data_IF_914508306947
#
_entry.id   IF_914508306947
#
_cell.length_a   1.000
_cell.length_b   1.000
_cell.length_c   1.000
_cell.angle_alpha   90.00
_cell.angle_beta   90.00
_cell.angle_gamma   90.00
#
_symmetry.space_group_name_H-M   'P 1'
#
loop_
_entity.id
_entity.type
_entity.pdbx_description
1 polymer ?
#
# COMPACT_ATOMS: atom_id res chain seq x y z
N UNK A 1 13.00 3.95 14.16
CA UNK A 1 12.85 1.98 14.32
C UNK A 1 11.33 2.17 13.00
N UNK A 2 10.40 2.53 13.44
CA UNK A 2 9.32 2.21 12.17
C UNK A 2 9.85 2.61 10.87
N UNK A 3 10.31 3.78 10.80
CA UNK A 3 11.08 3.97 8.79
C UNK A 3 12.10 2.90 8.38
N UNK A 4 12.61 2.31 9.25
CA UNK A 4 13.60 1.70 9.10
C UNK A 4 12.89 -0.01 8.84
N UNK A 5 12.10 -0.76 9.79
CA UNK A 5 11.23 -1.84 9.56
C UNK A 5 10.77 -1.16 8.13
N UNK A 6 10.05 -0.09 8.04
CA UNK A 6 9.02 -0.20 6.92
C UNK A 6 10.27 -0.26 5.32
N UNK A 7 11.55 0.26 5.29
CA UNK A 7 12.32 0.11 4.45
C UNK A 7 12.90 -1.29 3.94
N UNK A 8 12.58 -1.91 5.14
CA UNK A 8 12.83 -3.64 5.19
C UNK A 8 12.38 -4.47 4.72
N UNK A 9 10.83 -4.03 4.92
CA UNK A 9 10.00 -4.84 4.81
C UNK A 9 9.44 -5.82 3.00
N UNK A 10 10.69 -5.04 2.29
CA UNK A 10 10.55 -5.68 0.79
C UNK A 10 11.58 -6.89 0.46
N UNK A 11 12.29 -6.74 2.22
CA UNK A 11 13.97 -7.43 1.50
C UNK A 11 13.62 -8.78 2.40
N UNK A 12 14.29 -9.79 1.58
CA UNK A 12 13.88 -11.20 2.26
C UNK A 12 15.43 -11.78 2.67
N UNK A 13 15.53 -11.99 3.57
CA UNK A 13 17.03 -12.66 4.59
C UNK A 13 16.64 -14.25 4.23
N UNK A 14 16.89 -15.44 4.05
CA UNK A 14 16.79 -16.63 4.79
C UNK A 14 17.75 -17.17 5.56
N UNK A 15 18.86 -16.28 6.21
CA UNK A 15 19.77 -16.81 6.76
C UNK A 15 19.78 -16.46 8.05
N UNK A 16 19.65 -15.02 8.73
CA UNK A 16 19.61 -14.35 10.05
C UNK A 16 18.55 -14.12 10.38
N UNK A 17 17.53 -14.68 10.25
CA UNK A 17 16.12 -14.50 11.00
C UNK A 17 16.07 -12.81 11.04
N UNK A 18 16.86 -12.02 10.66
CA UNK A 18 16.52 -10.57 10.54
C UNK A 18 17.47 -9.94 11.67
N UNK A 19 16.89 -10.68 12.95
CA UNK A 19 17.24 -10.06 14.35
C UNK A 19 19.00 -8.93 14.29
N UNK A 20 20.25 -9.63 13.60
CA UNK A 20 21.36 -8.81 13.79
C UNK A 20 21.39 -7.93 12.63
N UNK A 21 20.19 -7.63 11.47
CA UNK A 21 20.38 -6.67 10.67
C UNK A 21 19.51 -5.43 11.15
N UNK A 22 18.48 -5.87 12.38
CA UNK A 22 17.28 -5.31 12.61
C UNK A 22 18.08 -4.31 13.97
N UNK A 23 19.12 -4.94 14.83
CA UNK A 23 20.53 -4.80 15.88
C UNK A 23 21.39 -4.13 15.15
N UNK A 24 21.52 -3.63 14.41
CA UNK A 24 22.73 -2.84 13.29
C UNK A 24 22.44 -1.29 12.65
N UNK A 25 21.26 -1.13 12.87
CA UNK A 25 20.07 0.23 12.32
C UNK A 25 19.71 0.89 12.91
N UNK A 26 19.67 0.68 14.63
CA UNK A 26 19.34 1.61 15.52
C UNK A 26 20.14 2.98 15.91
N UNK A 27 21.17 2.66 15.58
CA UNK A 27 22.89 3.22 15.53
C UNK A 27 22.40 5.01 14.56
N UNK A 28 21.27 4.52 13.79
CA UNK A 28 20.55 5.70 13.03
C UNK A 28 19.18 6.57 12.96
N UNK A 29 18.96 5.93 14.34
CA UNK A 29 17.72 6.28 14.83
C UNK A 29 17.88 7.44 15.87
N UNK A 30 16.79 8.44 16.01
CA UNK A 30 16.67 9.70 16.72
C UNK A 30 16.08 8.58 18.11
N UNK A 31 16.12 7.60 18.48
CA UNK A 31 15.49 6.87 20.02
C UNK A 31 16.38 7.51 21.40
N UNK A 32 16.00 7.98 21.77
CA UNK A 32 16.71 8.25 23.88
C UNK A 32 17.59 7.12 23.78
N UNK A 33 18.45 7.14 23.89
CA UNK A 33 19.60 6.31 24.50
C UNK A 33 18.89 5.74 26.20
N UNK A 34 18.20 6.64 26.49
CA UNK A 34 17.50 5.98 27.97
C UNK A 34 17.48 4.85 28.18
N UNK A 35 17.05 3.92 27.12
CA UNK A 35 16.42 2.70 27.17
C UNK A 35 17.93 1.67 27.13
N UNK A 36 18.98 2.00 26.79
CA UNK A 36 20.22 1.17 26.55
C UNK A 36 21.10 1.50 26.94
N UNK A 37 21.12 2.71 27.78
CA UNK A 37 22.63 3.28 28.43
C UNK A 37 21.86 2.98 29.51
N UNK A 38 22.43 1.84 30.46
CA UNK A 38 21.76 1.12 31.38
C UNK A 38 22.06 2.05 32.77
N UNK A 39 20.84 2.04 33.24
CA UNK A 39 20.44 2.04 34.69
C UNK A 39 21.47 1.61 35.45
N UNK A 40 22.89 1.72 35.53
CA UNK A 40 23.25 1.72 36.83
C UNK A 40 22.94 2.67 37.25
N UNK A 41 21.81 2.31 37.96
CA UNK A 41 21.63 2.43 39.97
C UNK A 41 20.31 2.08 40.20
N UNK A 42 20.25 1.24 41.18
CA UNK A 42 19.41 1.33 42.61
C UNK A 42 18.04 0.25 42.04
N UNK A 43 18.25 -0.70 42.49
CA UNK A 43 17.67 -1.68 43.33
C UNK A 43 16.24 -2.13 43.14
N UNK A 44 16.39 -3.81 43.15
CA UNK A 44 15.10 -4.79 43.49
C UNK A 44 15.73 -5.90 43.42
N UNK A 45 15.73 -6.34 44.91
CA UNK A 45 16.27 -7.64 45.15
C UNK A 45 16.31 -8.79 44.38
N UNK A 46 17.19 -9.82 44.67
CA UNK A 46 17.55 -11.29 44.35
C UNK A 46 17.39 -12.38 43.05
N UNK A 47 18.44 -12.05 42.20
CA UNK A 47 19.40 -13.04 42.19
C UNK A 47 19.13 -14.41 41.09
N UNK A 48 18.40 -13.91 39.97
CA UNK A 48 18.35 -15.01 38.91
C UNK A 48 18.71 -14.18 37.69
N UNK A 49 19.91 -14.27 36.74
CA UNK A 49 20.29 -14.49 35.36
C UNK A 49 19.19 -15.29 34.72
N UNK A 50 18.96 -14.73 33.54
CA UNK A 50 17.98 -14.95 33.04
C UNK A 50 18.91 -15.09 31.45
N UNK A 51 18.71 -16.37 31.10
CA UNK A 51 19.67 -16.78 29.43
C UNK A 51 19.22 -16.47 28.36
N UNK A 52 20.03 -15.26 27.16
CA UNK A 52 19.54 -14.55 26.12
C UNK A 52 18.91 -16.01 24.93
N UNK A 53 19.36 -17.01 24.99
CA UNK A 53 19.23 -18.12 24.18
C UNK A 53 17.98 -18.69 24.30
N UNK A 54 17.49 -18.53 25.11
CA UNK A 54 16.35 -19.24 25.78
C UNK A 54 14.95 -18.49 26.94
N UNK A 55 15.56 -17.47 27.22
CA UNK A 55 14.67 -16.75 28.36
C UNK A 55 13.99 -17.38 29.68
N UNK A 56 14.99 -18.56 29.55
CA UNK A 56 14.66 -18.94 31.07
C UNK A 56 15.78 -18.59 31.96
N UNK A 57 15.97 -18.74 33.40
CA UNK A 57 16.39 -18.74 34.72
C UNK A 57 17.65 -19.36 34.78
N UNK A 58 18.85 -18.95 34.03
CA UNK A 58 20.10 -19.72 34.51
C UNK A 58 20.65 -19.96 35.85
N UNK A 59 21.36 -21.54 36.00
CA UNK A 59 21.80 -21.94 36.73
C UNK A 59 23.29 -21.93 36.81
N UNK A 60 24.02 -20.99 35.95
CA UNK A 60 25.33 -21.37 36.03
C UNK A 60 25.88 -20.64 36.27
N UNK A 61 26.10 -20.07 37.70
CA UNK A 61 26.33 -19.34 38.92
C UNK A 61 26.97 -19.78 39.87
N UNK A 62 27.49 -21.18 39.81
CA UNK A 62 27.54 -21.62 41.45
C UNK A 62 29.36 -21.51 41.30
N UNK A 63 29.79 -20.97 42.34
CA UNK A 63 31.80 -20.76 42.42
C UNK A 63 32.19 -22.19 42.76
N UNK A 64 33.21 -22.82 41.50
CA UNK A 64 34.11 -23.66 42.03
C UNK A 64 35.34 -23.40 41.29
N UNK A 65 36.54 -22.99 41.60
CA UNK A 65 37.54 -22.34 40.64
C UNK A 65 37.99 -24.00 39.84
N UNK A 66 39.12 -23.46 38.83
CA UNK A 66 39.43 -24.00 38.30
C UNK A 66 39.20 -24.95 37.27
N UNK A 67 38.40 -25.54 36.17
CA UNK A 67 39.25 -26.06 35.05
C UNK A 67 38.78 -25.53 33.66
N UNK A 68 40.27 -25.74 33.02
CA UNK A 68 40.37 -24.98 31.70
C UNK A 68 39.15 -24.94 30.72
N UNK A 69 38.74 -24.34 30.08
CA UNK A 69 38.10 -24.16 29.00
C UNK A 69 38.20 -22.70 28.22
N UNK A 70 40.22 -23.07 28.14
CA UNK A 70 40.27 -21.86 26.96
C UNK A 70 39.74 -22.68 25.67
N UNK A 71 38.56 -22.09 25.36
CA UNK A 71 37.99 -22.33 23.98
C UNK A 71 37.47 -20.67 23.32
N UNK A 72 38.62 -20.15 22.59
CA UNK A 72 38.50 -18.73 22.14
C UNK A 72 37.22 -18.87 21.50
N UNK A 73 36.14 -18.33 21.76
CA UNK A 73 34.98 -17.74 20.83
C UNK A 73 35.12 -16.48 21.09
N UNK A 74 36.07 -15.64 20.33
CA UNK A 74 35.75 -14.22 20.34
C UNK A 74 34.64 -13.46 19.25
N UNK A 75 33.44 -14.67 19.46
CA UNK A 75 32.82 -13.66 18.45
C UNK A 75 31.30 -13.42 19.31
N UNK A 76 31.35 -11.95 19.61
CA UNK A 76 30.40 -11.15 20.20
C UNK A 76 30.78 -10.59 21.37
N UNK A 77 31.48 -10.06 22.09
CA UNK A 77 31.64 -9.13 23.03
C UNK A 77 30.17 -8.04 22.31
N UNK A 78 29.17 -7.61 22.68
CA UNK A 78 27.80 -6.59 22.48
C UNK A 78 28.92 -5.31 22.33
N UNK A 79 29.47 -4.76 21.39
CA UNK A 79 30.24 -3.67 21.11
C UNK A 79 29.35 -2.65 21.52
N UNK A 80 29.54 -1.76 22.26
CA UNK A 80 28.48 -1.19 22.83
C UNK A 80 28.56 -0.08 21.26
N UNK A 81 26.99 -0.42 20.91
CA UNK A 81 26.45 0.35 19.16
C UNK A 81 26.37 1.87 19.27
N UNK A 82 27.00 2.90 20.61
CA UNK A 82 26.74 3.97 20.62
C UNK A 82 27.80 4.88 20.24
N UNK A 83 29.34 4.53 20.23
CA UNK A 83 30.46 5.57 19.25
C UNK A 83 30.64 5.80 18.16
N UNK A 84 29.41 5.20 17.76
CA UNK A 84 29.30 6.03 16.16
C UNK A 84 27.57 6.78 15.89
N UNK A 85 28.24 8.17 15.69
CA UNK A 85 27.01 9.04 15.50
C UNK A 85 26.94 8.42 13.86
N UNK A 86 25.95 8.16 13.75
CA UNK A 86 25.37 8.13 12.58
C UNK A 86 24.89 8.88 11.83
N UNK A 87 25.11 10.71 12.49
CA UNK A 87 25.07 11.69 11.88
C UNK A 87 26.15 12.30 11.04
N UNK A 88 27.17 11.98 11.36
CA UNK A 88 28.64 11.85 10.53
C UNK A 88 28.96 11.26 9.24
N UNK A 89 27.54 10.53 8.84
CA UNK A 89 27.75 9.54 7.16
C UNK A 89 27.35 10.80 6.32
N UNK A 90 26.98 11.42 6.89
CA UNK A 90 25.77 12.81 5.36
C UNK A 90 26.86 14.05 5.01
N UNK A 91 28.30 13.94 5.35
CA UNK A 91 28.55 14.97 4.73
C UNK A 91 29.61 14.23 3.16
N UNK A 92 30.00 13.13 3.63
CA UNK A 92 30.50 11.98 2.08
C UNK A 92 29.50 11.72 1.24
N UNK A 93 28.48 11.80 1.42
CA UNK A 93 27.39 11.14 0.61
C UNK A 93 27.78 11.89 -0.92
N UNK A 94 27.60 10.42 -1.97
CA UNK A 94 27.46 10.69 -3.69
C UNK A 94 27.00 11.79 -4.04
N UNK A 95 28.16 12.50 -4.69
CA UNK A 95 26.87 14.31 -4.88
C UNK A 95 26.15 13.40 -6.44
N UNK A 96 25.12 14.11 -6.37
CA UNK A 96 24.01 14.00 -7.78
C UNK A 96 24.71 14.40 -9.09
N UNK A 97 25.15 13.64 -10.00
CA UNK A 97 25.39 14.47 -11.14
C UNK A 97 25.17 15.62 -11.76
N UNK A 98 26.35 16.31 -11.69
CA UNK A 98 26.13 18.49 -12.27
C UNK A 98 25.10 17.74 -13.51
N UNK A 99 25.30 16.99 -14.86
CA UNK A 99 24.96 16.81 -15.63
C UNK A 99 23.59 16.76 -16.10
N UNK A 100 22.90 15.93 -15.05
CA UNK A 100 21.74 15.22 -14.97
C UNK A 100 20.65 16.39 -13.97
N UNK A 101 21.10 17.38 -13.41
CA UNK A 101 20.64 18.71 -12.98
C UNK A 101 19.96 19.32 -14.36
N UNK A 102 21.34 19.44 -15.19
CA UNK A 102 21.55 20.73 -16.57
C UNK A 102 20.44 19.91 -17.74
N UNK A 103 20.30 18.78 -17.17
CA UNK A 103 19.18 17.87 -18.52
C UNK A 103 17.92 18.15 -18.46
N UNK A 104 17.38 18.68 -19.67
CA UNK A 104 15.93 19.30 -19.87
C UNK A 104 15.08 17.84 -20.44
N UNK A 105 14.37 17.23 -19.65
CA UNK A 105 13.30 16.05 -20.28
C UNK A 105 13.37 16.30 -21.64
N UNK A 106 13.16 14.97 -22.69
CA UNK A 106 12.90 15.05 -24.19
C UNK A 106 11.88 14.04 -24.30
N UNK A 107 11.13 14.08 -25.33
CA UNK A 107 10.05 13.21 -26.19
C UNK A 107 11.04 11.89 -26.68
N UNK A 108 11.07 10.95 -26.40
CA UNK A 108 11.80 9.40 -26.62
C UNK A 108 10.80 8.89 -27.62
N UNK A 109 11.52 8.26 -28.85
CA UNK A 109 10.62 7.35 -29.67
C UNK A 109 11.84 5.98 -29.84
N UNK A 110 12.03 4.92 -28.96
CA UNK A 110 12.92 3.88 -29.15
C UNK A 110 11.98 2.66 -29.78
N UNK A 111 13.53 1.73 -30.56
CA UNK A 111 12.60 0.44 -31.43
C UNK A 111 13.81 -0.54 -30.98
N UNK A 112 12.97 -1.19 -30.13
CA UNK A 112 13.62 -2.39 -29.64
C UNK A 112 13.47 -3.79 -30.48
N UNK A 113 14.08 -5.04 -30.27
CA UNK A 113 13.90 -6.53 -30.66
C UNK A 113 12.29 -6.83 -31.18
N UNK A 114 12.28 -7.39 -32.02
CA UNK A 114 11.01 -7.68 -32.97
C UNK A 114 9.70 -6.76 -33.10
N UNK A 115 10.82 -5.47 -33.14
CA UNK A 115 9.39 -4.32 -33.44
C UNK A 115 8.42 -3.56 -32.52
N UNK A 116 9.60 -3.74 -30.73
CA UNK A 116 9.01 -3.44 -30.05
C UNK A 116 9.06 -1.75 -30.05
N UNK A 117 7.86 -0.89 -30.03
CA UNK A 117 8.23 0.76 -30.09
C UNK A 117 7.79 0.98 -28.69
N UNK A 118 8.72 2.14 -27.83
CA UNK A 118 8.21 2.52 -26.85
C UNK A 118 8.27 4.22 -26.81
N UNK A 119 7.89 4.81 -26.47
CA UNK A 119 7.62 6.19 -26.58
C UNK A 119 8.00 6.88 -24.74
N UNK A 120 8.41 8.17 -24.92
CA UNK A 120 8.26 9.07 -23.44
C UNK A 120 7.84 10.14 -23.84
N UNK A 121 6.18 10.41 -24.15
CA UNK A 121 5.98 11.61 -24.48
C UNK A 121 6.38 12.70 -22.80
N UNK A 122 5.80 13.92 -23.08
CA UNK A 122 5.52 14.68 -22.13
C UNK A 122 5.03 15.33 -21.99
N UNK A 123 3.95 15.64 -23.13
CA UNK A 123 2.45 16.27 -23.18
C UNK A 123 1.56 15.00 -22.26
N UNK A 124 0.15 15.54 -22.12
CA UNK A 124 -0.63 14.89 -21.93
C UNK A 124 -1.50 14.66 -24.08
N UNK A 125 -1.64 15.71 -24.22
CA UNK A 125 -1.96 15.23 -25.81
C UNK A 125 -1.00 14.57 -26.79
N UNK A 126 0.30 14.75 -26.05
CA UNK A 126 0.95 13.41 -27.04
C UNK A 126 0.57 12.02 -26.51
N UNK A 127 0.69 11.75 -25.03
CA UNK A 127 -0.27 10.82 -25.27
C UNK A 127 -1.54 10.11 -25.36
N UNK A 128 -2.29 10.85 -25.99
CA UNK A 128 -3.65 10.64 -26.38
C UNK A 128 -3.91 10.61 -27.39
N UNK A 129 -2.54 11.29 -28.73
CA UNK A 129 -2.43 10.89 -30.36
C UNK A 129 -1.64 9.76 -30.08
N UNK A 130 -0.68 8.88 -29.00
CA UNK A 130 -0.40 7.84 -29.54
C UNK A 130 -0.88 6.73 -28.88
N UNK A 131 -2.01 7.39 -28.27
CA UNK A 131 -3.38 5.84 -27.70
C UNK A 131 -4.32 6.19 -28.64
N UNK A 132 -4.66 7.09 -29.63
CA UNK A 132 -5.50 7.34 -30.83
C UNK A 132 -5.11 6.70 -32.02
N UNK A 133 -3.56 6.54 -32.18
CA UNK A 133 -2.66 5.69 -33.59
C UNK A 133 -2.08 4.63 -33.19
N UNK A 134 -2.37 3.85 -31.59
CA UNK A 134 -2.29 2.84 -31.47
C UNK A 134 -3.08 2.26 -30.13
N UNK A 135 -4.10 1.77 -30.17
CA UNK A 135 -5.33 1.49 -29.51
C UNK A 135 -4.88 0.40 -28.43
N UNK A 136 -4.28 -0.22 -29.04
CA UNK A 136 -3.50 -1.71 -27.90
C UNK A 136 -2.53 -0.91 -27.49
N UNK A 137 -2.00 -0.18 -27.56
CA UNK A 137 -0.49 0.47 -26.46
C UNK A 137 -1.14 0.42 -25.11
N UNK A 138 0.32 -0.29 -24.33
CA UNK A 138 0.34 -0.64 -23.18
C UNK A 138 0.69 0.89 -22.36
N UNK A 139 0.14 1.43 -21.17
CA UNK A 139 0.98 2.58 -20.72
C UNK A 139 1.74 1.65 -19.47
N UNK A 140 3.04 2.40 -18.96
CA UNK A 140 4.01 2.13 -18.33
C UNK A 140 4.00 2.92 -17.31
N UNK A 141 4.05 3.16 -15.70
CA UNK A 141 4.62 3.60 -15.51
C UNK A 141 6.17 2.81 -14.10
N UNK A 142 5.62 2.13 -13.22
CA UNK A 142 6.62 1.42 -12.44
C UNK A 142 6.75 0.05 -12.92
N UNK A 143 6.37 -0.84 -14.06
CA UNK A 143 6.08 -1.92 -14.96
C UNK A 143 6.06 -3.07 -13.77
N UNK A 144 5.85 -2.57 -12.73
CA UNK A 144 4.82 -3.46 -11.81
C UNK A 144 4.45 -5.26 -12.12
N UNK A 145 3.27 -4.45 -12.89
CA UNK A 145 2.18 -5.64 -13.58
C UNK A 145 2.52 -6.06 -14.88
N UNK A 146 3.19 -4.86 -15.96
CA UNK A 146 3.36 -5.58 -17.23
C UNK A 146 4.29 -6.46 -17.62
N UNK A 147 5.52 -5.86 -16.32
CA UNK A 147 6.73 -6.87 -16.38
C UNK A 147 6.55 -8.04 -16.03
N UNK A 148 5.51 -8.72 -15.24
CA UNK A 148 5.15 -10.02 -14.93
C UNK A 148 4.30 -10.53 -15.74
N UNK A 149 3.05 -9.72 -16.51
CA UNK A 149 2.79 -10.08 -18.07
C UNK A 149 3.73 -10.57 -19.37
N UNK A 150 4.44 -9.06 -19.56
CA UNK A 150 5.62 -10.22 -20.57
C UNK A 150 6.42 -11.30 -19.79
N UNK A 151 6.58 -11.11 -18.51
CA UNK A 151 7.82 -12.58 -18.23
C UNK A 151 7.64 -13.48 -18.14
N UNK A 152 6.24 -13.10 -17.13
CA UNK A 152 5.65 -14.89 -16.39
C UNK A 152 4.87 -15.76 -17.94
N UNK A 153 3.98 -14.37 -17.93
CA UNK A 153 2.86 -14.95 -18.48
C UNK A 153 3.00 -14.98 -20.37
N UNK A 154 4.11 -14.40 -20.14
CA UNK A 154 4.30 -14.38 -21.71
C UNK A 154 3.63 -13.17 -22.73
N UNK A 155 3.45 -12.28 -22.40
CA UNK A 155 2.01 -11.72 -23.28
C UNK A 155 2.80 -10.58 -23.97
N UNK A 156 2.68 -10.59 -24.98
CA UNK A 156 3.54 -9.78 -26.34
C UNK A 156 2.71 -8.46 -25.91
N UNK A 157 3.31 -6.79 -25.85
CA UNK A 157 2.80 -5.81 -26.02
C UNK A 157 4.19 -5.46 -27.86
N UNK A 158 3.51 -4.91 -28.68
CA UNK A 158 3.78 -4.17 -29.33
C UNK A 158 4.59 -2.60 -29.38
N UNK A 159 3.30 -1.82 -28.36
CA UNK A 159 3.62 -0.59 -27.98
C UNK A 159 3.81 -0.59 -26.63
N UNK A 160 4.49 0.69 -26.07
CA UNK A 160 4.58 0.75 -24.65
C UNK A 160 4.59 2.06 -24.61
N UNK A 161 3.84 3.06 -23.99
CA UNK A 161 4.12 4.19 -23.74
C UNK A 161 4.61 4.89 -22.41
N UNK A 162 5.12 4.94 -21.87
CA UNK A 162 5.98 5.60 -20.68
C UNK A 162 5.22 6.80 -20.17
N UNK A 163 4.10 6.98 -19.12
CA UNK A 163 3.59 8.65 -19.48
C UNK A 163 4.16 9.01 -18.01
N UNK A 164 5.16 8.67 -16.82
CA UNK A 164 5.97 8.86 -15.72
C UNK A 164 6.21 10.14 -16.11
N UNK A 165 6.35 11.39 -16.89
CA UNK A 165 6.71 12.52 -17.27
C UNK A 165 5.40 13.18 -17.83
N UNK A 166 4.58 13.35 -17.74
CA UNK A 166 3.42 13.43 -17.92
C UNK A 166 2.69 14.26 -16.46
N UNK A 167 3.01 15.81 -16.81
CA UNK A 167 2.42 16.82 -15.77
C UNK A 167 0.66 16.34 -15.17
N UNK A 168 0.33 16.36 -16.20
CA UNK A 168 -1.04 16.30 -15.28
C UNK A 168 -1.52 15.16 -14.65
N UNK A 169 -1.13 13.32 -15.42
CA UNK A 169 -1.19 12.72 -14.47
C UNK A 169 -0.13 11.99 -13.41
N UNK A 170 0.20 13.30 -12.51
CA UNK A 170 1.27 13.11 -11.91
C UNK A 170 1.21 14.34 -10.60
N UNK A 171 -0.07 14.75 -11.07
CA UNK A 171 -0.44 15.76 -10.11
C UNK A 171 -1.49 15.45 -8.87
N UNK A 172 -1.17 16.13 -7.94
CA UNK A 172 -1.78 15.96 -6.57
C UNK A 172 -2.05 17.06 -6.15
N UNK A 173 -3.66 17.21 -5.92
CA UNK A 173 -4.33 18.50 -5.63
C UNK A 173 -5.35 18.25 -4.51
N UNK A 174 -4.63 19.03 -3.50
CA UNK A 174 -5.73 19.28 -2.28
C UNK A 174 -6.90 20.01 -2.59
N UNK A 175 -7.85 19.66 -2.67
CA UNK A 175 -9.12 20.54 -2.91
C UNK A 175 -10.14 21.04 -1.58
N UNK A 176 -11.00 21.29 -1.54
CA UNK A 176 -12.17 21.84 -0.66
C UNK A 176 -13.01 20.54 -0.55
N UNK A 177 -13.32 19.82 -1.15
CA UNK A 177 -13.84 18.66 -1.06
C UNK A 177 -13.50 17.60 -1.50
N UNK A 178 -12.25 17.07 -1.86
CA UNK A 178 -11.63 16.01 -2.04
C UNK A 178 -10.08 15.78 -1.95
N UNK A 179 -9.22 15.15 -2.69
CA UNK A 179 -7.87 14.90 -3.19
C UNK A 179 -8.17 14.38 -4.47
N UNK A 180 -7.50 15.02 -5.46
CA UNK A 180 -7.56 14.80 -7.15
C UNK A 180 -6.04 14.10 -7.14
N UNK A 181 -6.10 12.79 -7.84
CA UNK A 181 -4.61 12.09 -7.83
C UNK A 181 -4.96 12.10 -8.79
N UNK A 182 -3.52 12.45 -9.70
CA UNK A 182 -3.14 11.68 -11.47
C UNK A 182 -2.57 10.60 -10.97
N UNK A 183 -3.34 10.03 -12.25
CA UNK A 183 -3.63 8.19 -12.42
C UNK A 183 -1.65 7.83 -12.59
N UNK A 184 -0.84 8.60 -13.04
CA UNK A 184 0.64 8.28 -12.68
C UNK A 184 1.32 8.09 -11.24
N UNK A 185 0.25 9.15 -9.90
CA UNK A 185 1.13 9.09 -9.03
C UNK A 185 1.25 8.00 -8.51
N UNK A 186 2.98 7.66 -7.76
CA UNK A 186 3.33 6.53 -7.27
C UNK A 186 2.62 6.76 -6.05
N UNK A 187 2.59 5.04 -5.32
CA UNK A 187 2.08 5.04 -4.32
C UNK A 187 2.51 5.50 -2.70
N UNK A 188 4.09 5.62 -3.19
CA UNK A 188 4.92 6.38 -2.05
C UNK A 188 4.52 7.96 -1.95
N UNK A 189 4.40 8.38 -2.61
CA UNK A 189 3.81 10.10 -3.38
C UNK A 189 2.26 10.18 -2.37
N UNK A 190 1.55 9.16 -3.14
CA UNK A 190 0.43 9.14 -2.58
C UNK A 190 0.28 8.77 -0.75
N UNK A 191 0.96 7.90 -0.23
CA UNK A 191 1.02 7.94 1.09
C UNK A 191 1.41 8.79 1.85
N UNK A 192 2.73 9.56 1.22
CA UNK A 192 3.26 10.66 1.52
C UNK A 192 2.18 11.89 1.64
N UNK A 193 1.27 12.22 0.60
CA UNK A 193 0.27 13.34 0.87
C UNK A 193 -0.75 13.10 1.83
N UNK A 194 -1.22 11.41 2.04
CA UNK A 194 -2.07 11.12 2.88
C UNK A 194 -2.20 10.90 4.49
N UNK A 195 -0.59 10.51 4.96
CA UNK A 195 -0.01 11.12 6.08
C UNK A 195 0.08 12.57 6.63
N UNK A 196 0.27 13.26 5.33
CA UNK A 196 0.37 14.99 5.38
C UNK A 196 -1.32 15.36 5.77
N UNK A 197 -2.20 15.32 5.13
CA UNK A 197 -3.65 15.76 5.15
C UNK A 197 -3.68 15.22 6.29
N UNK A 198 -3.93 13.87 7.25
CA UNK A 198 -4.05 13.57 8.33
C UNK A 198 -3.60 14.10 9.55
N UNK A 199 -2.54 15.02 9.02
CA UNK A 199 -1.80 15.68 10.32
C UNK A 199 -2.74 16.78 10.10
N UNK A 200 -2.77 17.76 8.71
CA UNK A 200 -3.14 19.33 8.92
C UNK A 200 -4.44 19.59 8.84
N UNK A 201 -5.82 18.22 8.49
CA UNK A 201 -7.22 18.57 8.25
C UNK A 201 -7.54 17.61 9.84
N UNK A 202 -8.94 17.93 9.61
CA UNK A 202 -9.78 17.18 10.54
C UNK A 202 -10.10 16.00 10.66
N UNK A 203 -10.17 15.36 11.66
CA UNK A 203 -10.02 14.02 12.02
C UNK A 203 -10.68 13.04 11.13
N UNK A 204 -12.36 14.05 11.04
CA UNK A 204 -13.67 13.50 10.66
C UNK A 204 -13.54 13.54 8.92
N UNK A 205 -12.78 13.96 8.82
CA UNK A 205 -12.31 14.77 7.00
C UNK A 205 -11.66 13.73 6.43
N UNK A 206 -10.42 12.65 6.92
CA UNK A 206 -9.69 12.23 6.62
C UNK A 206 -9.49 10.52 7.01
N UNK A 207 -10.72 10.58 7.36
CA UNK A 207 -11.15 8.94 7.49
C UNK A 207 -10.65 8.27 6.38
N UNK A 208 -10.83 8.10 5.20
CA UNK A 208 -10.51 7.44 4.24
C UNK A 208 -9.23 7.16 3.86
N UNK A 209 -8.25 8.45 3.91
CA UNK A 209 -7.02 8.49 4.01
C UNK A 209 -5.93 7.73 4.94
N UNK A 210 -6.68 7.32 6.53
CA UNK A 210 -6.19 6.89 7.61
C UNK A 210 -6.24 5.22 7.24
N UNK A 211 -7.50 4.67 6.07
CA UNK A 211 -7.89 3.30 5.96
C UNK A 211 -6.87 3.27 4.83
N UNK A 212 -6.47 4.17 3.81
CA UNK A 212 -5.76 4.12 3.38
C UNK A 212 -3.71 3.63 3.40
N UNK A 213 -4.03 4.67 4.74
CA UNK A 213 -2.30 4.46 5.03
C UNK A 213 -2.35 3.10 5.62
N UNK A 214 -2.96 2.31 6.97
CA UNK A 214 -3.29 1.39 7.00
C UNK A 214 -2.93 0.25 5.78
N UNK A 215 -3.65 0.00 4.98
CA UNK A 215 -3.94 -0.70 4.15
C UNK A 215 -2.38 -0.46 3.37
N UNK A 216 -1.87 0.35 2.79
CA UNK A 216 -0.55 0.71 2.30
C UNK A 216 0.80 0.29 3.10
N UNK A 217 0.61 0.26 4.43
CA UNK A 217 1.57 -0.15 5.33
C UNK A 217 1.86 -1.58 5.38
N UNK A 218 0.74 -2.22 4.50
CA UNK A 218 0.90 -3.78 4.32
C UNK A 218 0.94 -3.90 2.63
N UNK A 219 1.03 -2.81 2.13
CA UNK A 219 1.13 -3.10 0.13
C UNK A 219 2.78 -3.22 0.04
N UNK A 220 3.37 -4.62 -0.27
CA UNK A 220 4.11 -4.83 -0.70
C UNK A 220 5.42 -4.44 -0.23
N UNK A 221 6.34 -4.43 -0.76
CA UNK A 221 7.96 -3.37 -0.29
C UNK A 221 7.92 -2.39 -0.56
N UNK A 222 9.29 -1.46 0.11
CA UNK A 222 8.83 -0.02 -0.34
C UNK A 222 9.42 0.51 -1.72
N UNK A 223 10.18 -0.56 -2.11
CA UNK A 223 11.14 -0.71 -3.45
C UNK A 223 9.65 -0.88 -4.75
N UNK A 224 8.61 -1.19 -4.54
CA UNK A 224 7.91 -1.61 -5.20
C UNK A 224 6.70 -0.39 -4.90
N UNK A 225 6.37 0.12 -3.78
CA UNK A 225 5.51 2.01 -3.36
C UNK A 225 6.49 2.97 -4.58
N UNK A 226 7.45 2.76 -4.34
CA UNK A 226 8.27 3.53 -4.98
C UNK A 226 8.13 4.16 -6.83
N UNK A 227 7.46 2.75 -7.46
CA UNK A 227 7.34 2.79 -8.67
C UNK A 227 6.08 2.28 -9.39
N UNK A 228 4.99 2.25 -8.41
CA UNK A 228 3.72 1.51 -8.62
C UNK A 228 3.00 2.74 -8.38
N UNK A 229 2.00 2.58 -9.32
CA UNK A 229 0.98 3.79 -9.69
C UNK A 229 -0.30 3.56 -9.09
N UNK A 230 -1.13 4.80 -8.77
CA UNK A 230 -2.82 4.40 -8.00
C UNK A 230 -3.21 3.97 -9.33
N UNK A 231 -3.21 4.57 -10.73
CA UNK A 231 -4.12 4.66 -12.01
C UNK A 231 -4.06 2.95 -12.47
N UNK A 232 -2.12 2.49 -12.47
CA UNK A 232 -1.74 1.34 -12.29
C UNK A 232 -2.45 0.11 -11.57
N UNK A 233 -2.70 0.64 -10.20
CA UNK A 233 -3.39 -0.41 -9.45
C UNK A 233 -4.49 -0.96 -10.02
N UNK A 234 -5.40 0.55 -9.85
CA UNK A 234 -6.73 0.77 -10.57
C UNK A 234 -6.92 0.17 -11.83
N UNK A 235 -6.59 0.43 -13.02
CA UNK A 235 -6.93 -0.56 -14.09
C UNK A 235 -5.86 -1.21 -14.14
N UNK A 236 -4.86 -2.70 -13.57
CA UNK A 236 -4.54 -3.73 -13.54
C UNK A 236 -6.04 -4.51 -12.89
N UNK A 237 -7.00 -4.35 -12.31
CA UNK A 237 -8.19 -4.89 -11.65
C UNK A 237 -8.49 -6.03 -11.17
N UNK A 238 -7.15 -6.06 -10.50
CA UNK A 238 -6.55 -7.35 -10.03
C UNK A 238 -7.67 -7.91 -8.76
N UNK A 239 -8.57 -9.47 -8.61
CA UNK A 239 -9.28 -9.58 -7.77
C UNK A 239 -9.07 -9.34 -6.13
N UNK A 240 -7.96 -9.32 -5.70
CA UNK A 240 -7.07 -9.19 -4.64
C UNK A 240 -6.73 -7.99 -4.31
N UNK A 241 -6.83 -7.07 -5.17
CA UNK A 241 -6.02 -5.38 -5.49
C UNK A 241 -6.55 -5.04 -3.49
N UNK A 242 -5.24 -4.93 -3.02
CA UNK A 242 -5.90 -3.87 -1.90
C UNK A 242 -6.70 -2.55 -1.65
N UNK A 243 -6.29 -2.31 -2.77
CA UNK A 243 -6.59 -0.87 -2.71
C UNK A 243 -8.32 -1.00 -3.68
N UNK A 244 -8.50 -1.41 -4.41
CA UNK A 244 -9.62 -1.34 -5.19
C UNK A 244 -11.16 -0.94 -4.46
N UNK A 245 -11.10 -2.11 -3.13
CA UNK A 245 -12.06 -2.50 -2.17
C UNK A 245 -12.23 -0.93 -1.12
N UNK A 246 -11.12 -0.14 -1.16
CA UNK A 246 -11.12 1.36 -0.40
C UNK A 246 -11.64 2.14 -1.43
N UNK A 247 -11.46 2.43 -2.55
CA UNK A 247 -11.92 3.12 -3.74
C UNK A 247 -13.33 2.97 -3.96
N UNK A 248 -13.39 1.75 -4.06
CA UNK A 248 -15.12 1.79 -4.20
C UNK A 248 -15.66 1.82 -3.07
N UNK A 249 -15.36 1.72 -1.84
CA UNK A 249 -15.87 1.64 -0.33
C UNK A 249 -15.91 3.65 0.19
N UNK A 250 -15.00 4.18 -0.29
CA UNK A 250 -14.61 5.48 0.22
C UNK A 250 -15.72 6.43 -1.00
N UNK A 251 -16.17 5.53 -2.28
CA UNK A 251 -17.11 6.38 -3.20
C UNK A 251 -15.96 7.51 -3.92
N UNK A 252 -14.70 7.07 -4.22
CA UNK A 252 -14.06 7.89 -5.15
C UNK A 252 -14.86 8.14 -6.86
N UNK A 253 -14.30 9.11 -7.37
CA UNK A 253 -14.97 9.03 -8.60
C UNK A 253 -13.62 9.42 -9.58
N UNK A 254 -13.63 8.12 -10.66
CA UNK A 254 -12.68 7.90 -11.83
C UNK A 254 -12.72 9.38 -12.98
N UNK A 255 -11.77 10.24 -13.01
CA UNK A 255 -11.77 10.87 -14.41
C UNK A 255 -10.94 9.94 -15.61
N UNK A 256 -11.73 10.02 -16.83
CA UNK A 256 -11.45 9.15 -18.03
C UNK A 256 -11.81 10.27 -19.14
N UNK A 257 -10.37 9.98 -19.46
CA UNK A 257 -10.23 11.07 -20.79
C UNK A 257 -9.81 10.24 -22.03
N UNK A 258 -10.76 10.70 -23.33
CA UNK A 258 -10.60 10.10 -24.65
C UNK A 258 -8.89 10.64 -25.55
N UNK A 259 -9.20 10.25 -26.46
CA UNK A 259 -8.07 10.83 -26.94
C UNK A 259 -8.62 12.24 -27.95
N UNK A 260 -9.94 12.38 -27.59
CA UNK A 260 -10.20 13.75 -28.11
C UNK A 260 -10.05 15.09 -27.17
N UNK A 261 -10.04 14.51 -26.01
CA UNK A 261 -10.05 15.18 -24.78
C UNK A 261 -11.15 15.68 -24.03
N UNK A 262 -12.34 14.59 -24.49
CA UNK A 262 -13.58 14.68 -23.53
C UNK A 262 -13.17 13.74 -22.14
N UNK A 263 -14.14 14.34 -21.25
CA UNK A 263 -13.56 13.94 -19.89
C UNK A 263 -15.03 13.28 -19.41
N UNK A 264 -14.76 12.25 -19.01
CA UNK A 264 -16.26 11.49 -18.12
C UNK A 264 -15.98 11.34 -16.51
N UNK A 265 -16.75 10.83 -15.91
CA UNK A 265 -16.43 10.98 -14.33
C UNK A 265 -17.32 9.13 -14.02
N UNK A 266 -17.15 7.94 -13.64
CA UNK A 266 -17.23 7.02 -13.64
C UNK A 266 -16.95 6.70 -11.79
N UNK A 267 -18.42 6.15 -10.98
CA UNK A 267 -18.19 5.86 -9.91
C UNK A 267 -17.25 4.41 -9.36
N UNK A 268 -16.12 4.37 -8.30
CA UNK A 268 -15.10 3.38 -8.26
C UNK A 268 -15.97 2.00 -8.22
N UNK A 269 -17.39 2.46 -7.73
CA UNK A 269 -18.09 0.71 -8.05
C UNK A 269 -18.39 0.10 -8.93
N UNK A 270 -18.94 1.43 -10.24
CA UNK A 270 -19.05 0.77 -11.48
C UNK A 270 -18.57 0.36 -12.35
N UNK A 271 -17.11 1.17 -11.92
CA UNK A 271 -15.76 0.72 -13.18
C UNK A 271 -14.68 -0.52 -13.08
N UNK A 272 -15.14 -1.45 -12.21
CA UNK A 272 -14.86 -2.83 -11.92
C UNK A 272 -15.99 -3.93 -13.19
N UNK A 273 -15.53 -4.17 -14.41
CA UNK A 273 -16.36 -4.88 -15.37
C UNK A 273 -16.26 -6.50 -15.33
N UNK A 274 -15.46 -7.23 -14.55
CA UNK A 274 -15.01 -8.24 -14.37
C UNK A 274 -13.42 -8.11 -14.45
N UNK A 275 -13.11 -9.77 -14.48
CA UNK A 275 -11.79 -10.24 -14.12
C UNK A 275 -10.76 -10.00 -15.38
N UNK A 276 -9.97 -9.13 -14.43
CA UNK A 276 -9.02 -7.62 -15.01
C UNK A 276 -9.25 -7.31 -15.89
N UNK A 277 -11.01 -6.54 -15.97
CA UNK A 277 -11.83 -5.90 -17.03
C UNK A 277 -12.49 -4.88 -16.50
N UNK A 278 -12.11 -3.10 -16.82
CA UNK A 278 -12.42 -2.02 -16.55
C UNK A 278 -13.13 -1.37 -17.42
N UNK A 279 -14.08 0.06 -17.21
CA UNK A 279 -14.83 0.24 -18.07
C UNK A 279 -13.93 1.47 -18.48
N UNK A 280 -13.34 0.85 -19.39
CA UNK A 280 -12.48 2.09 -20.25
C UNK A 280 -12.42 1.53 -22.04
N UNK A 281 -12.73 2.26 -22.67
CA UNK A 281 -12.79 2.13 -23.92
C UNK A 281 -10.97 2.30 -24.49
N UNK A 282 -11.30 1.77 -25.48
CA UNK A 282 -9.59 1.23 -26.24
C UNK A 282 -9.21 2.69 -26.37
N UNK A 283 -9.22 3.85 -26.67
CA UNK A 283 -9.07 5.14 -27.01
C UNK A 283 -9.00 5.73 -25.61
N UNK A 284 -9.24 5.54 -24.50
CA UNK A 284 -9.59 6.03 -23.66
C UNK A 284 -8.24 5.54 -22.59
N UNK A 285 -8.07 6.52 -21.38
CA UNK A 285 -7.33 6.66 -20.31
C UNK A 285 -7.90 7.12 -18.94
N UNK A 286 -7.18 6.63 -17.66
CA UNK A 286 -7.74 6.83 -16.58
C UNK A 286 -6.62 8.01 -16.08
N UNK A 287 -7.61 9.29 -16.45
CA UNK A 287 -6.94 10.48 -16.03
C UNK A 287 -6.28 10.70 -14.14
N UNK A 288 -7.21 10.70 -13.54
CA UNK A 288 -7.50 10.78 -12.34
C UNK A 288 -8.75 10.18 -11.41
N UNK A 289 -7.76 10.39 -10.08
CA UNK A 289 -9.18 9.43 -9.09
C UNK A 289 -9.46 10.94 -8.42
N UNK A 290 -10.25 11.03 -7.95
CA UNK A 290 -10.96 12.27 -7.01
C UNK A 290 -11.59 11.54 -5.62
N UNK A 291 -11.17 11.66 -4.62
CA UNK A 291 -11.22 10.45 -3.09
C UNK A 291 -11.92 11.84 -2.60
N UNK A 292 -13.30 11.80 -2.34
CA UNK A 292 -13.97 12.70 -1.46
C UNK A 292 -13.48 13.15 0.26
N UNK A 293 -13.66 14.13 0.75
CA UNK A 293 -13.67 14.04 1.92
C UNK A 293 -14.43 13.27 2.50
N UNK A 294 -14.43 12.50 3.91
CA UNK A 294 -15.41 11.94 5.07
C UNK A 294 -16.08 13.58 5.41
N UNK A 295 -17.19 12.76 5.38
CA UNK A 295 -18.50 13.23 6.28
C UNK A 295 -17.90 13.19 8.02
N UNK A 296 -19.07 13.82 8.83
CA UNK A 296 -19.11 13.62 10.05
C UNK A 296 -20.09 13.02 10.06
N UNK A 297 -19.92 12.51 11.16
CA UNK A 297 -19.87 10.57 11.24
C UNK A 297 -20.19 9.57 10.39
N UNK A 298 -18.99 10.33 9.09
CA UNK A 298 -18.25 9.11 8.44
C UNK A 298 -17.24 8.45 8.56
N UNK A 299 -17.20 6.69 8.70
CA UNK A 299 -15.96 6.32 9.16
C UNK A 299 -15.96 5.15 8.06
N UNK A 300 -14.72 4.97 7.65
CA UNK A 300 -14.02 4.20 6.72
C UNK A 300 -13.12 3.33 7.32
N UNK A 301 -12.96 1.54 7.05
CA UNK A 301 -12.05 0.72 7.55
C UNK A 301 -11.81 -0.20 6.55
N UNK A 302 -10.57 -0.16 6.39
CA UNK A 302 -9.58 -1.64 5.73
C UNK A 302 -9.47 -2.45 6.64
N UNK A 303 -9.73 -4.10 5.65
CA UNK A 303 -9.11 -5.08 6.08
C UNK A 303 -8.27 -6.13 5.32
N UNK A 304 -7.52 -6.79 5.94
CA UNK A 304 -6.58 -8.02 4.84
C UNK A 304 -6.24 -8.74 5.75
N UNK A 305 -6.72 -9.75 5.01
CA UNK A 305 -5.65 -11.27 5.63
C UNK A 305 -4.96 -11.71 4.76
N UNK A 306 -3.71 -12.00 5.02
CA UNK A 306 -2.88 -13.13 3.90
C UNK A 306 -2.24 -13.96 5.00
N UNK A 307 -0.97 -14.77 4.05
CA UNK A 307 -0.48 -15.98 5.38
C UNK A 307 0.45 -15.00 5.83
N UNK A 308 1.28 -13.87 5.62
CA UNK A 308 2.20 -13.43 6.71
C UNK A 308 1.73 -11.99 6.40
N UNK A 309 2.26 -11.05 7.55
CA UNK A 309 2.03 -10.02 7.77
C UNK A 309 2.47 -8.81 6.36
N UNK A 310 3.52 -9.00 6.31
CA UNK A 310 4.21 -8.39 5.21
C UNK A 310 4.45 -8.65 4.04
N UNK A 311 4.67 -7.71 3.07
CA UNK A 311 5.04 -7.82 1.43
C UNK A 311 4.13 -9.65 1.21
N UNK A 312 2.80 -9.64 1.16
CA UNK A 312 2.41 -10.97 0.76
C UNK A 312 0.60 -10.22 0.06
N UNK A 313 0.42 -11.11 -1.04
CA UNK A 313 -0.98 -10.71 -1.24
C UNK A 313 -1.84 -11.29 -0.18
N UNK A 314 -3.22 -10.38 -0.71
CA UNK A 314 -4.48 -10.78 0.00
C UNK A 314 -4.96 -12.16 -0.51
N UNK A 315 -5.52 -12.94 0.74
CA UNK A 315 -6.51 -14.36 0.27
C UNK A 315 -8.05 -13.65 0.25
N UNK A 316 -7.85 -12.33 1.42
CA UNK A 316 -9.14 -11.65 1.65
C UNK A 316 -8.81 -10.37 1.87
N UNK A 317 -9.49 -9.55 1.42
CA UNK A 317 -9.13 -7.98 1.92
C UNK A 317 -11.39 -7.41 1.56
N UNK A 318 -11.08 -6.55 2.20
CA UNK A 318 -12.20 -5.39 2.77
C UNK A 318 -11.91 -4.08 2.69
N UNK A 319 -13.03 -3.53 2.06
CA UNK A 319 -12.89 -1.57 2.54
C UNK A 319 -14.47 -1.61 3.05
N UNK A 320 -14.43 -0.93 4.32
CA UNK A 320 -15.97 -0.79 4.90
C UNK A 320 -16.00 0.63 4.95
N UNK A 321 -16.96 1.30 4.20
CA UNK A 321 -17.80 2.35 5.05
C UNK A 321 -19.07 2.30 5.50
N UNK A 322 -19.36 3.48 6.67
CA UNK A 322 -20.67 3.72 7.21
C UNK A 322 -20.76 5.35 7.22
N UNK A 323 -22.02 5.97 7.52
CA UNK A 323 -21.96 6.94 7.80
C UNK A 323 -23.29 6.88 8.53
N UNK A 324 -23.27 7.24 9.93
CA UNK A 324 -24.10 7.34 11.28
C UNK A 324 -25.03 8.67 11.38
N UNK A 325 -25.99 8.44 11.64
CA UNK A 325 -26.68 9.59 11.59
C UNK A 325 -27.80 9.48 13.25
N UNK A 326 -27.53 10.75 14.27
CA UNK A 326 -28.15 10.07 15.05
C UNK A 326 -29.92 10.54 14.88
N UNK A 327 -30.75 9.25 15.76
CA UNK A 327 -32.15 9.55 15.52
C UNK A 327 -32.86 8.96 16.94
N UNK A 328 -33.65 9.55 17.36
CA UNK A 328 -34.10 9.46 18.79
C UNK A 328 -33.02 8.44 19.96
N UNK A 329 -31.55 9.01 20.22
CA UNK A 329 -30.80 9.05 20.82
C UNK A 329 -29.99 7.67 20.56
N UNK A 330 -30.45 6.91 19.44
CA UNK A 330 -29.77 5.76 19.10
C UNK A 330 -28.77 6.41 17.45
N UNK A 331 -28.11 5.69 16.99
CA UNK A 331 -27.03 5.72 15.61
C UNK A 331 -27.73 4.92 14.65
N UNK A 332 -28.21 5.54 13.64
CA UNK A 332 -28.69 5.18 12.73
C UNK A 332 -27.94 5.15 11.64
N UNK A 333 -28.02 3.79 10.91
CA UNK A 333 -27.05 3.55 9.12
C UNK A 333 -27.80 4.72 8.17
N UNK A 334 -27.15 5.69 8.00
CA UNK A 334 -27.52 6.37 6.54
C UNK A 334 -27.07 6.08 5.62
N UNK A 335 -26.19 5.63 4.98
CA UNK A 335 -25.12 4.79 3.97
C UNK A 335 -24.12 4.17 4.50
N UNK A 336 -24.09 3.05 3.38
CA UNK A 336 -23.38 2.05 4.41
C UNK A 336 -22.91 1.56 2.54
N UNK A 337 -21.84 1.06 2.70
CA UNK A 337 -20.55 0.69 1.68
C UNK A 337 -19.63 -0.64 2.24
N UNK A 338 -19.99 -1.75 1.40
CA UNK A 338 -19.13 -3.11 2.16
C UNK A 338 -18.60 -3.68 0.78
N UNK A 339 -17.36 -3.53 0.69
CA UNK A 339 -16.40 -4.09 -0.05
C UNK A 339 -15.65 -5.12 -0.78
N UNK A 340 -15.67 -6.03 -1.25
CA UNK A 340 -14.60 -7.24 -0.68
C UNK A 340 -13.50 -7.45 -1.80
N UNK A 341 -12.31 -7.70 -1.97
CA UNK A 341 -11.61 -8.39 -2.67
C UNK A 341 -10.93 -9.96 -2.34
N UNK A 342 -10.45 -10.84 -3.11
CA UNK A 342 -10.24 -12.17 -3.19
C UNK A 342 -11.19 -13.08 -3.00
N UNK A 343 -12.51 -13.07 -2.67
CA UNK A 343 -13.82 -13.27 -3.39
C UNK A 343 -14.44 -13.63 -4.53
N UNK A 344 -13.99 -12.84 -5.36
CA UNK A 344 -14.62 -12.71 -6.66
C UNK A 344 -13.56 -12.48 -7.64
N UNK A 345 -13.81 -12.85 -9.00
CA UNK A 345 -13.28 -11.98 -10.08
C UNK A 345 -12.45 -10.98 -10.07
N UNK A 346 -13.65 -9.76 -9.10
CA UNK A 346 -13.11 -8.49 -9.41
C UNK A 346 -13.79 -7.88 -7.68
N UNK A 347 -13.01 -7.04 -7.41
CA UNK A 347 -13.74 -6.37 -6.38
C UNK A 347 -15.42 -6.30 -6.02
N UNK A 348 -15.73 -6.62 -5.19
CA UNK A 348 -16.89 -7.45 -4.88
C UNK A 348 -17.61 -6.59 -3.98
N UNK A 349 -18.64 -5.56 -4.69
CA UNK A 349 -19.84 -5.09 -3.51
C UNK A 349 -20.84 -5.83 -3.21
N UNK A 350 -20.87 -5.88 -1.60
CA UNK A 350 -22.01 -6.61 -0.97
C UNK A 350 -23.45 -5.82 -0.72
N UNK A 351 -23.64 -5.83 -1.78
CA UNK A 351 -25.18 -4.74 -2.14
C UNK A 351 -26.13 -4.83 -1.75
N UNK A 352 -26.73 -6.14 -0.69
CA UNK A 352 -27.73 -6.62 -0.34
C UNK A 352 -27.56 -6.83 1.26
N UNK A 353 -26.50 -6.64 1.79
CA UNK A 353 -25.99 -6.08 2.78
C UNK A 353 -26.04 -4.95 2.86
N UNK A 354 -25.23 -4.00 2.13
CA UNK A 354 -25.45 -2.39 2.10
C UNK A 354 -26.79 -2.17 2.31
N UNK A 355 -27.93 -2.34 1.42
CA UNK A 355 -29.28 -2.51 1.45
C UNK A 355 -29.96 -2.36 2.55
N UNK A 356 -29.17 -3.99 3.61
CA UNK A 356 -30.09 -4.20 4.73
C UNK A 356 -29.49 -3.38 5.65
N UNK A 357 -28.29 -2.34 5.60
CA UNK A 357 -27.92 -1.82 6.66
C UNK A 357 -28.34 -0.75 6.84
N UNK A 358 -28.85 0.07 5.96
CA UNK A 358 -29.15 1.52 5.45
C UNK A 358 -30.94 1.79 6.08
N UNK A 359 -30.94 2.17 6.97
CA UNK A 359 -32.05 2.94 8.12
C UNK A 359 -32.20 1.83 9.20
N UNK A 360 -31.38 0.62 9.22
CA UNK A 360 -30.97 0.02 10.85
C UNK A 360 -30.50 1.03 11.80
N UNK A 361 -30.74 0.61 13.08
CA UNK A 361 -30.00 0.56 14.83
C UNK A 361 -28.87 -0.07 14.32
N UNK A 362 -27.17 1.16 14.97
CA UNK A 362 -26.23 0.26 14.79
C UNK A 362 -25.99 -0.40 16.07
N UNK A 363 -26.34 -1.41 16.38
CA UNK A 363 -26.34 -2.34 17.30
C UNK A 363 -26.06 -4.10 17.10
N UNK A 364 -25.81 -4.76 18.16
CA UNK A 364 -25.57 -5.97 18.27
C UNK A 364 -26.46 -7.06 17.27
N UNK A 365 -27.81 -6.77 17.34
CA UNK A 365 -28.84 -7.21 16.43
C UNK A 365 -28.89 -7.07 14.96
N UNK A 366 -28.40 -5.58 14.71
CA UNK A 366 -28.23 -5.46 13.18
C UNK A 366 -26.75 -6.08 13.01
N UNK A 367 -25.66 -6.22 13.71
CA UNK A 367 -24.49 -7.03 13.18
C UNK A 367 -25.13 -8.40 12.92
N UNK A 368 -25.61 -9.01 14.15
CA UNK A 368 -26.01 -10.50 13.65
C UNK A 368 -26.88 -10.80 12.51
N UNK A 369 -27.79 -10.27 12.40
CA UNK A 369 -28.73 -10.28 11.07
C UNK A 369 -28.03 -9.86 9.21
N UNK A 370 -26.64 -9.22 9.63
CA UNK A 370 -25.96 -8.50 8.99
C UNK A 370 -25.18 -9.93 8.28
N UNK A 371 -24.59 -10.23 8.70
CA UNK A 371 -23.82 -11.77 8.49
C UNK A 371 -24.92 -12.65 7.94
N UNK A 372 -26.27 -12.82 8.70
CA UNK A 372 -26.79 -13.69 7.68
C UNK A 372 -27.48 -13.56 5.88
N UNK A 373 -27.24 -11.90 5.66
CA UNK A 373 -27.24 -11.37 5.20
C UNK A 373 -26.13 -11.23 3.89
N UNK A 374 -24.70 -11.31 4.38
CA UNK A 374 -23.63 -11.17 3.95
C UNK A 374 -23.38 -12.60 3.16
N UNK A 375 -23.93 -13.39 3.67
CA UNK A 375 -23.88 -15.12 2.91
C UNK A 375 -24.42 -15.10 1.43
N UNK A 376 -25.47 -13.70 1.71
CA UNK A 376 -26.35 -13.63 0.42
C UNK A 376 -25.81 -13.21 -1.05
N UNK A 377 -24.32 -12.59 -0.52
CA UNK A 377 -23.71 -11.39 -1.28
C UNK A 377 -22.51 -12.05 -1.80
N UNK A 378 -22.08 -12.80 -0.84
CA UNK A 378 -20.51 -13.63 -1.21
C UNK A 378 -20.93 -15.52 -0.79
N UNK A 379 -20.94 -15.60 -1.79
CA UNK A 379 -21.19 -17.35 -1.96
C UNK A 379 -20.47 -18.11 -2.81
N UNK A 380 -19.04 -18.79 -2.14
CA UNK A 380 -18.37 -19.68 -3.24
C UNK A 380 -18.74 -21.00 -3.29
N UNK A 381 -18.10 -21.65 -4.21
CA UNK A 381 -18.32 -22.90 -4.60
C UNK A 381 -17.28 -23.31 -3.76
N UNK A 382 -17.04 -24.94 -3.53
CA UNK A 382 -16.39 -25.59 -2.99
C UNK A 382 -14.72 -25.87 -3.73
N UNK A 383 -14.91 -25.55 -5.39
CA UNK A 383 -14.04 -25.57 -6.39
C UNK A 383 -13.54 -24.48 -6.82
N UNK A 384 -13.51 -23.20 -5.80
CA UNK A 384 -13.28 -21.64 -5.93
C UNK A 384 -11.58 -21.97 -6.23
N UNK A 385 -11.52 -20.73 -7.40
CA UNK A 385 -9.96 -20.84 -7.30
C UNK A 385 -9.27 -20.45 -6.35
N UNK A 386 -8.32 -20.55 -5.86
CA UNK A 386 -7.74 -20.32 -4.90
C UNK A 386 -7.99 -21.03 -3.44
N UNK A 387 -8.60 -21.85 -3.40
CA UNK A 387 -9.38 -22.37 -1.85
C UNK A 387 -9.49 -21.80 -1.18
N UNK A 388 -8.83 -22.55 0.12
CA UNK A 388 -10.05 -21.59 1.65
C UNK A 388 -10.81 -21.62 1.83
N UNK A 389 -12.04 -22.15 1.09
CA UNK A 389 -13.56 -21.38 1.21
C UNK A 389 -14.22 -21.00 2.34
N UNK A 390 -13.99 -22.49 3.08
CA UNK A 390 -14.62 -22.03 4.65
C UNK A 390 -13.69 -21.46 5.69
#
# INVERSE_FOLDING_TARGET
>A
EEQIEECLAGNLCRCTGYRPILDAFPVFAKTSDILYTGISSLSLEEGKSVCPSTGKPCSCNSNNVNDKCLVSDNRYKPTSYNEIDGAKYTEKELIFPPELLLRKPASLNLTGFGGLMWFRPLTLQHVLDLKAKYPGAKLLIGNTEVGIEMRLKRMQYRVLISVVHVPELNALDVKDDGLEIGAAVRLSDLLSIFRKVVTERATHETMSCKAFIEQLKWFAGTQIRNVASAGGNICTASPISDLNPLWMAARAKFRIIDYKGNIRTVQAENFFLGYRKVDLASGEILLSVFLPWSRAFEFVKEYKQSHRRDDDIAIVNAGMRVRLQEHSENWVVADASIVYGGVAPFSLSATKTKEFLIGKIWDQDMLQNAWKVLQNDISHKEDAPGGMVD
#
